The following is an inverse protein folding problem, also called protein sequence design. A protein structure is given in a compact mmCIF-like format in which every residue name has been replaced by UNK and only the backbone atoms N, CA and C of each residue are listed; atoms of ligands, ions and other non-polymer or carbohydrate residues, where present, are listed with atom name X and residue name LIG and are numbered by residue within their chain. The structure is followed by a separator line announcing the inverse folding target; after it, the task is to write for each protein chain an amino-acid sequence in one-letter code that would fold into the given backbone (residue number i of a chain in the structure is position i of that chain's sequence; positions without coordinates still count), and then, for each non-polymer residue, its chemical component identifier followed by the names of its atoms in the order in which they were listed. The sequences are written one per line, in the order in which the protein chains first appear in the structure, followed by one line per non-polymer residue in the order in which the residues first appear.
data_IF_108421641791
#
_entry.id   IF_108421641791
#
_cell.length_a   1.000
_cell.length_b   1.000
_cell.length_c   1.000
_cell.angle_alpha   90.00
_cell.angle_beta   90.00
_cell.angle_gamma   90.00
#
_symmetry.space_group_name_H-M   'P 1'
#
loop_
_entity.id
_entity.type
_entity.pdbx_description
1 polymer ?
#
# COMPACT_ATOMS: atom_id res chain seq x y z
N UNK A 1 -29.58 -9.83 2.58
CA UNK A 1 -28.25 -10.20 1.12
C UNK A 1 -27.13 -10.19 2.34
N UNK A 2 -25.96 -11.29 2.21
CA UNK A 2 -24.90 -11.52 2.60
C UNK A 2 -24.22 -10.15 2.51
N UNK A 3 -23.44 -9.61 2.99
CA UNK A 3 -22.86 -8.54 3.02
C UNK A 3 -21.24 -9.16 2.18
N UNK A 4 -21.26 -8.91 0.85
CA UNK A 4 -20.04 -9.80 0.44
C UNK A 4 -18.48 -8.94 0.84
N UNK A 5 -18.66 -7.80 1.53
CA UNK A 5 -17.39 -6.77 1.81
C UNK A 5 -17.23 -6.47 3.04
N UNK A 6 -18.25 -7.35 4.07
CA UNK A 6 -18.55 -6.66 5.58
C UNK A 6 -16.63 -7.48 6.14
N UNK A 7 -16.50 -6.55 6.44
CA UNK A 7 -14.84 -6.84 7.53
C UNK A 7 -15.26 -6.26 8.90
N UNK A 8 -16.44 -6.26 9.25
CA UNK A 8 -16.56 -6.56 10.72
C UNK A 8 -15.99 -7.53 11.79
N UNK A 9 -15.52 -7.00 12.73
CA UNK A 9 -14.17 -8.17 13.58
C UNK A 9 -12.96 -8.27 13.05
N UNK A 10 -12.41 -8.06 11.48
CA UNK A 10 -11.06 -7.98 11.49
C UNK A 10 -10.27 -7.14 11.81
N UNK A 11 -9.18 -6.97 12.41
CA UNK A 11 -8.17 -6.28 12.53
C UNK A 11 -6.98 -5.65 10.94
N UNK A 12 -6.92 -4.63 10.34
CA UNK A 12 -5.91 -4.46 9.58
C UNK A 12 -4.70 -3.55 10.49
N UNK A 13 -3.89 -3.85 9.79
CA UNK A 13 -2.29 -3.00 9.84
C UNK A 13 -2.03 -2.67 8.81
N UNK A 14 -2.41 -1.55 8.46
CA UNK A 14 -1.23 -0.74 6.97
C UNK A 14 -0.40 0.78 7.43
N UNK A 15 0.50 0.49 7.02
CA UNK A 15 1.69 1.46 6.82
C UNK A 15 1.35 2.68 5.51
N UNK A 16 1.90 3.79 6.13
CA UNK A 16 1.83 5.17 5.27
C UNK A 16 0.07 5.34 5.53
N UNK A 17 -1.13 5.28 6.28
CA UNK A 17 -2.23 5.29 6.77
C UNK A 17 -2.69 7.15 6.69
N UNK A 18 -1.73 7.44 6.52
CA UNK A 18 -1.81 9.10 7.66
C UNK A 18 -2.29 10.32 6.06
N UNK A 19 -2.04 9.97 5.15
CA UNK A 19 -2.85 10.56 3.94
C UNK A 19 -2.98 9.75 2.58
N UNK A 20 -3.16 10.39 1.51
CA UNK A 20 -3.19 9.81 0.04
C UNK A 20 -4.14 8.33 0.22
N UNK A 21 -3.07 7.25 -0.52
CA UNK A 21 -4.00 5.59 -1.07
C UNK A 21 -4.14 5.83 0.14
N UNK A 22 -3.20 5.38 1.29
CA UNK A 22 -3.14 4.81 2.49
C UNK A 22 -4.28 5.14 3.12
N UNK A 23 -4.78 6.54 3.40
CA UNK A 23 -5.85 6.94 4.07
C UNK A 23 -7.18 6.50 3.62
N UNK A 24 -7.46 6.72 2.34
CA UNK A 24 -8.57 6.50 1.55
C UNK A 24 -8.80 4.64 1.41
N UNK A 25 -7.62 4.15 1.72
CA UNK A 25 -7.74 2.38 1.99
C UNK A 25 -7.92 2.46 3.68
N UNK A 26 -7.41 2.73 4.40
CA UNK A 26 -7.93 3.14 5.91
C UNK A 26 -9.60 3.38 6.29
N UNK A 27 -9.85 4.39 5.69
CA UNK A 27 -11.58 4.83 5.64
C UNK A 27 -12.56 4.08 4.81
N UNK A 28 -11.89 3.56 3.77
CA UNK A 28 -13.24 2.44 3.07
C UNK A 28 -12.87 1.07 3.73
N UNK A 29 -11.57 0.83 4.43
CA UNK A 29 -12.08 -0.53 5.70
C UNK A 29 -12.58 -0.36 6.65
N UNK A 30 -12.76 0.39 7.53
CA UNK A 30 -12.98 0.86 8.13
C UNK A 30 -14.97 1.44 8.20
N UNK A 31 -14.91 2.01 7.06
CA UNK A 31 -15.84 1.63 6.71
C UNK A 31 -16.71 0.62 6.10
N UNK A 32 -16.31 -0.20 5.65
CA UNK A 32 -16.64 -1.85 5.95
C UNK A 32 -16.42 -2.45 7.34
N UNK A 33 -16.40 -1.82 8.18
CA UNK A 33 -16.58 -2.67 9.66
C UNK A 33 -15.05 -3.04 10.15
N UNK A 34 -13.89 -3.23 9.47
CA UNK A 34 -12.49 -3.30 10.48
C UNK A 34 -11.96 -2.24 10.94
N UNK A 35 -11.54 -2.51 11.97
CA UNK A 35 -10.64 -1.80 12.60
C UNK A 35 -9.06 -1.68 12.46
N UNK A 36 -8.88 -0.50 12.52
CA UNK A 36 -7.75 0.01 11.97
C UNK A 36 -6.22 0.46 12.94
N UNK A 37 -5.09 -0.15 12.79
CA UNK A 37 -3.73 0.11 13.10
C UNK A 37 -2.49 0.98 11.95
N UNK A 38 -3.18 2.29 12.38
CA UNK A 38 -2.34 3.03 11.12
C UNK A 38 -0.81 3.25 11.59
N UNK A 39 -0.21 2.99 10.60
CA UNK A 39 1.64 2.71 11.09
C UNK A 39 1.52 4.04 10.47
N UNK A 40 2.30 5.22 10.43
CA UNK A 40 3.57 6.38 10.02
C UNK A 40 4.53 7.22 11.11
N UNK A 41 4.70 7.87 10.18
CA UNK A 41 5.13 9.26 10.68
C UNK A 41 4.73 10.12 11.78
N UNK A 42 4.72 10.60 12.80
CA UNK A 42 4.07 11.29 13.69
C UNK A 42 3.56 12.88 12.91
N UNK A 43 2.23 13.10 12.76
CA UNK A 43 1.97 13.90 11.84
C UNK A 43 0.24 14.34 12.40
N UNK A 44 -0.21 15.66 12.39
CA UNK A 44 -1.77 15.85 12.56
C UNK A 44 -2.24 15.24 11.35
N UNK A 45 -1.85 14.72 10.13
CA UNK A 45 -2.97 14.29 8.93
C UNK A 45 -2.98 12.89 9.76
N UNK A 46 -2.21 11.93 10.41
CA UNK A 46 -2.34 10.82 10.77
C UNK A 46 -3.46 10.61 11.95
N UNK A 47 -3.26 11.32 13.10
CA UNK A 47 -4.24 11.67 14.14
C UNK A 47 -5.89 12.38 13.42
N UNK A 48 -5.46 12.99 12.25
CA UNK A 48 -7.36 12.81 11.75
C UNK A 48 -7.27 11.97 11.03
N UNK A 49 -6.76 11.37 10.35
CA UNK A 49 -7.27 9.94 10.25
C UNK A 49 -7.30 8.81 11.04
N UNK A 50 -7.29 9.11 12.19
CA UNK A 50 -7.67 7.87 13.33
C UNK A 50 -9.21 8.76 13.82
N UNK A 51 -9.23 10.09 14.30
CA UNK A 51 -10.11 10.34 14.45
C UNK A 51 -11.54 10.10 13.53
N UNK A 52 -11.43 10.42 12.07
CA UNK A 52 -11.91 10.12 10.63
C UNK A 52 -12.55 8.40 11.06
N UNK A 53 -11.61 7.33 11.39
CA UNK A 53 -11.95 6.48 11.66
C UNK A 53 -12.66 5.86 12.90
N UNK A 54 -12.40 6.47 14.08
CA UNK A 54 -13.08 6.59 14.97
C UNK A 54 -14.50 7.28 14.86
N UNK A 55 -14.73 8.35 13.56
CA UNK A 55 -15.97 8.39 13.37
C UNK A 55 -17.12 7.70 13.16
N UNK A 56 -16.52 6.92 12.37
CA UNK A 56 -17.30 5.91 12.05
C UNK A 56 -17.73 4.67 12.45
N UNK A 57 -17.49 5.05 13.73
CA UNK A 57 -17.50 3.34 14.86
C UNK A 57 -16.17 2.57 14.71
N UNK A 58 -15.44 2.86 14.57
CA UNK A 58 -14.00 1.68 14.46
C UNK A 58 -13.45 2.22 15.00
N UNK A 59 -12.43 0.82 15.53
CA UNK A 59 -11.14 1.39 16.38
C UNK A 59 -10.13 1.87 15.38
N UNK A 60 -9.66 2.68 16.02
CA UNK A 60 -8.16 3.61 15.72
C UNK A 60 -7.16 3.50 16.71
N UNK A 61 -5.91 2.37 16.15
CA UNK A 61 -4.83 2.50 16.51
C UNK A 61 -3.45 3.23 15.93
N UNK A 62 -2.90 4.60 16.61
CA UNK A 62 -2.01 5.34 15.79
C UNK A 62 -0.71 4.76 16.54
N UNK A 63 0.15 4.27 15.62
CA UNK A 63 1.19 3.68 15.80
C UNK A 63 2.72 4.05 14.92
N UNK A 64 3.45 5.08 15.52
CA UNK A 64 4.46 6.46 14.52
C UNK A 64 5.85 5.53 14.39
N UNK A 65 6.09 5.26 13.24
CA UNK A 65 7.21 5.13 13.16
C UNK A 65 7.47 5.79 11.59
N UNK A 66 8.54 5.71 11.16
CA UNK A 66 9.08 5.40 9.43
C UNK A 66 9.41 4.24 9.42
N UNK A 67 8.91 3.54 8.76
CA UNK A 67 8.80 2.20 8.24
C UNK A 67 10.00 1.97 6.85
N UNK A 68 10.29 3.08 6.53
CA UNK A 68 11.43 3.10 5.31
C UNK A 68 12.73 2.87 5.91
N UNK A 69 12.95 2.90 7.35
CA UNK A 69 13.94 2.80 7.70
C UNK A 69 13.74 1.50 8.28
N UNK A 70 14.56 0.04 8.29
CA UNK A 70 14.65 -1.09 8.50
C UNK A 70 14.05 -1.41 10.08
N UNK A 71 14.78 -0.83 11.27
CA UNK A 71 14.69 -1.12 12.39
C UNK A 71 13.88 -0.55 13.07
N UNK A 72 13.50 -0.03 12.57
CA UNK A 72 12.17 1.34 12.74
C UNK A 72 10.80 0.42 12.61
N UNK A 73 10.66 -0.03 11.01
CA UNK A 73 9.88 -1.50 10.59
C UNK A 73 10.39 -2.68 11.36
N UNK A 74 11.34 -3.20 12.08
CA UNK A 74 11.09 -4.48 12.74
C UNK A 74 10.38 -4.16 14.13
N UNK A 75 10.82 -3.14 14.74
CA UNK A 75 10.43 -2.39 15.87
C UNK A 75 8.85 -2.09 16.14
N UNK A 76 8.37 -1.51 15.13
CA UNK A 76 7.10 -1.09 15.14
C UNK A 76 6.40 -2.26 15.05
N UNK A 77 6.42 -3.42 14.13
CA UNK A 77 5.83 -4.45 13.67
C UNK A 77 5.53 -5.49 14.98
N UNK A 78 6.70 -5.52 15.44
CA UNK A 78 6.66 -6.67 16.68
C UNK A 78 5.91 -5.76 18.04
N UNK A 79 6.01 -3.95 18.33
CA UNK A 79 5.37 -3.73 19.33
C UNK A 79 3.55 -3.56 18.90
N UNK A 80 3.60 -3.71 17.22
CA UNK A 80 2.29 -3.64 17.49
C UNK A 80 1.68 -5.25 17.60
N UNK A 81 2.17 -6.20 17.19
CA UNK A 81 1.66 -7.53 17.50
C UNK A 81 1.80 -8.07 19.37
N UNK A 82 2.66 -7.42 20.18
CA UNK A 82 2.54 -7.37 21.51
C UNK A 82 1.53 -6.51 22.14
N UNK A 83 0.83 -5.58 21.26
CA UNK A 83 -0.12 -4.39 22.15
C UNK A 83 -1.45 -5.24 21.55
N UNK A 84 -1.36 -5.47 20.81
CA UNK A 84 -2.84 -5.67 19.70
C UNK A 84 -2.84 -7.17 19.43
N UNK A 85 -2.10 -7.98 19.63
CA UNK A 85 -2.13 -9.13 18.64
C UNK A 85 -2.28 -9.89 17.24
N UNK A 86 -2.29 -10.39 16.94
CA UNK A 86 -2.61 -11.01 15.64
C UNK A 86 -3.73 -9.88 14.40
N UNK A 87 -3.04 -9.51 13.49
CA UNK A 87 -3.87 -8.98 12.51
C UNK A 87 -4.61 -9.92 11.09
N UNK A 88 -5.65 -9.59 10.84
CA UNK A 88 -6.30 -10.58 9.32
C UNK A 88 -5.52 -9.72 8.44
N UNK A 89 -5.78 -8.91 8.08
CA UNK A 89 -5.40 -8.25 6.81
C UNK A 89 -3.92 -7.35 7.32
N UNK A 90 -3.05 -7.12 6.12
CA UNK A 90 -1.94 -6.59 5.98
C UNK A 90 -2.18 -5.37 4.74
N UNK A 91 -1.49 -3.90 5.18
CA UNK A 91 -1.50 -3.16 3.80
C UNK A 91 0.00 -2.99 3.93
N UNK A 92 1.02 -2.95 3.11
CA UNK A 92 1.86 -2.34 2.37
C UNK A 92 1.90 -1.53 1.76
N UNK A 93 1.82 -0.31 2.05
CA UNK A 93 1.36 0.84 1.05
C UNK A 93 2.43 1.93 1.58
N UNK A 94 3.22 1.76 2.13
CA UNK A 94 4.55 3.21 2.59
C UNK A 94 5.53 2.80 0.94
N UNK A 95 5.75 4.07 0.60
CA UNK A 95 6.41 3.47 -0.85
C UNK A 95 6.30 4.91 -1.27
N UNK A 96 6.90 5.10 -2.76
CA UNK A 96 7.17 6.75 -3.37
C UNK A 96 8.57 6.96 -3.97
N UNK A 97 8.70 7.23 -5.48
CA UNK A 97 9.75 7.60 -6.14
C UNK A 97 10.51 8.55 -5.47
N UNK A 98 10.23 9.64 -4.70
CA UNK A 98 11.17 10.88 -3.82
C UNK A 98 12.24 11.09 -4.57
N UNK A 99 13.23 10.68 -5.96
CA UNK A 99 14.24 11.33 -6.53
C UNK A 99 14.06 11.02 -7.66
N UNK A 100 14.35 11.94 -8.46
CA UNK A 100 14.38 11.74 -9.77
C UNK A 100 15.79 12.12 -10.78
N UNK A 101 16.82 10.94 -10.47
CA UNK A 101 18.12 11.09 -11.32
C UNK A 101 18.34 10.21 -11.94
N UNK A 102 18.79 10.65 -13.42
CA UNK A 102 19.39 9.74 -13.96
C UNK A 102 20.04 8.63 -13.53
N UNK A 103 20.49 7.26 -14.01
CA UNK A 103 20.66 6.07 -13.34
C UNK A 103 21.70 5.71 -13.45
N UNK A 104 22.81 6.66 -14.47
CA UNK A 104 24.08 6.94 -14.12
C UNK A 104 25.06 7.96 -13.27
N UNK A 105 23.88 8.76 -13.05
CA UNK A 105 24.26 9.80 -11.67
C UNK A 105 23.62 8.74 -10.18
N UNK A 106 23.15 8.17 -10.00
CA UNK A 106 22.38 7.84 -8.95
C UNK A 106 23.44 6.95 -8.09
N UNK A 107 23.43 7.50 -6.69
CA UNK A 107 24.72 7.16 -6.00
C UNK A 107 24.22 5.83 -5.34
N UNK A 108 25.26 4.98 -4.88
CA UNK A 108 24.15 3.68 -4.07
C UNK A 108 23.85 3.93 -2.93
N UNK A 109 24.18 5.15 -2.31
CA UNK A 109 23.21 4.97 -0.44
C UNK A 109 22.07 5.88 -1.01
N UNK A 110 22.38 6.65 -1.90
CA UNK A 110 20.29 6.48 -2.49
C UNK A 110 19.60 5.63 -2.93
N UNK A 111 20.08 5.02 -3.92
CA UNK A 111 19.70 3.47 -4.16
C UNK A 111 19.21 2.48 -2.88
N UNK A 112 20.04 2.54 -1.96
CA UNK A 112 19.99 1.63 -1.27
C UNK A 112 18.69 2.38 0.15
N UNK A 113 18.56 3.94 0.45
CA UNK A 113 17.84 4.25 0.83
C UNK A 113 16.17 4.13 -0.02
N UNK A 114 16.07 4.19 -1.07
CA UNK A 114 15.42 3.49 -1.95
C UNK A 114 14.48 2.21 -2.23
N UNK A 115 15.31 1.40 -1.83
CA UNK A 115 15.09 0.12 -1.78
C UNK A 115 14.76 -0.11 -0.39
N UNK A 116 14.90 -0.05 0.57
CA UNK A 116 14.45 0.38 1.81
C UNK A 116 12.98 0.78 2.18
N UNK A 117 12.87 1.97 1.24
CA UNK A 117 11.41 2.30 1.71
C UNK A 117 10.43 1.99 0.71
N UNK A 118 10.97 1.06 -0.33
CA UNK A 118 10.09 0.34 -1.59
C UNK A 118 9.80 -0.73 -1.27
N UNK A 119 10.68 -2.15 -0.90
CA UNK A 119 10.67 -3.29 -0.61
C UNK A 119 11.47 -3.96 0.63
N UNK A 120 11.97 -3.23 1.32
CA UNK A 120 12.47 -3.92 2.37
C UNK A 120 11.79 -3.57 3.33
N UNK A 121 10.87 -2.55 3.82
CA UNK A 121 9.45 -2.23 4.23
C UNK A 121 8.37 -3.21 4.44
N UNK A 122 8.26 -3.26 2.81
CA UNK A 122 7.19 -4.42 2.65
C UNK A 122 7.70 -5.46 3.28
N UNK A 123 8.39 -6.24 2.48
CA UNK A 123 9.49 -7.57 3.27
C UNK A 123 9.25 -7.81 5.12
N UNK A 124 9.47 -6.77 5.43
CA UNK A 124 9.74 -6.74 6.77
C UNK A 124 7.89 -7.17 7.59
N UNK A 125 7.53 -6.16 7.17
CA UNK A 125 6.17 -5.90 7.88
C UNK A 125 5.36 -7.42 7.35
N UNK A 126 5.68 -8.22 6.17
CA UNK A 126 4.84 -9.20 5.38
C UNK A 126 5.66 -10.38 6.66
N UNK A 127 6.81 -10.51 6.46
CA UNK A 127 7.42 -11.43 7.50
C UNK A 127 7.55 -11.18 8.79
N UNK A 128 6.96 -10.20 9.74
CA UNK A 128 6.59 -10.16 10.84
C UNK A 128 5.15 -10.37 11.30
N UNK A 129 4.18 -9.43 10.59
CA UNK A 129 2.80 -9.20 10.73
C UNK A 129 2.12 -10.46 10.22
N UNK A 130 2.76 -11.10 9.14
CA UNK A 130 1.86 -12.83 8.31
C UNK A 130 2.73 -13.84 9.05
N UNK A 131 3.85 -13.39 9.72
CA UNK A 131 4.12 -14.83 10.38
C UNK A 131 3.57 -14.58 11.28
N UNK A 132 3.01 -14.09 11.97
CA UNK A 132 2.04 -13.68 12.71
C UNK A 132 0.75 -14.34 12.75
N UNK A 133 0.23 -14.15 11.27
CA UNK A 133 -1.07 -14.47 10.75
C UNK A 133 -1.02 -16.48 10.51
N UNK A 134 0.43 -16.77 10.38
CA UNK A 134 1.01 -18.36 9.95
C UNK A 134 0.35 -19.01 11.44
N UNK A 135 1.08 -18.37 12.49
CA UNK A 135 1.14 -18.86 14.10
C UNK A 135 -0.55 -19.31 14.57
N UNK A 136 -1.53 -17.95 13.92
CA UNK A 136 -2.56 -17.40 14.34
C UNK A 136 -3.43 -18.78 14.33
N UNK A 137 -3.48 -19.53 12.60
CA UNK A 137 -3.63 -20.50 12.21
C UNK A 137 -5.28 -20.18 11.18
N UNK A 138 -5.97 -18.53 11.46
CA UNK A 138 -6.72 -18.35 10.72
C UNK A 138 -6.81 -17.39 9.56
N UNK A 139 -5.79 -17.87 8.72
CA UNK A 139 -5.58 -17.29 7.29
C UNK A 139 -5.64 -15.76 7.66
N UNK A 140 -5.75 -14.87 6.71
CA UNK A 140 -5.01 -13.78 6.14
C UNK A 140 -5.01 -12.74 4.81
N UNK A 141 -4.95 -11.78 4.78
CA UNK A 141 -5.29 -10.98 3.92
C UNK A 141 -3.92 -10.26 3.33
N UNK A 142 -3.41 -10.12 2.78
CA UNK A 142 -1.87 -9.18 2.10
C UNK A 142 -2.08 -8.52 0.82
N UNK A 143 -2.05 -7.01 0.85
CA UNK A 143 -2.13 -6.02 0.17
C UNK A 143 -0.73 -5.45 -0.34
N UNK A 144 -0.43 -5.49 -1.07
CA UNK A 144 0.86 -4.83 -1.22
C UNK A 144 0.43 -3.71 -2.39
N UNK A 145 0.92 -2.73 -2.43
CA UNK A 145 0.91 -1.49 -3.06
C UNK A 145 1.98 -1.41 -3.88
N UNK A 146 1.94 -1.46 -5.01
CA UNK A 146 3.05 -1.87 -6.19
C UNK A 146 3.07 -0.53 -6.86
N UNK A 147 2.75 0.02 -8.35
CA UNK A 147 2.66 0.45 -8.97
C UNK A 147 2.54 0.13 -10.74
N UNK A 148 1.86 0.59 -11.57
CA UNK A 148 1.81 0.37 -13.02
C UNK A 148 3.57 0.53 -13.18
N UNK A 149 4.40 1.57 -12.70
CA UNK A 149 5.55 1.37 -12.95
C UNK A 149 6.60 0.06 -12.48
N UNK A 150 5.99 -0.96 -11.82
CA UNK A 150 6.38 -2.12 -11.77
C UNK A 150 6.46 -2.69 -13.24
N UNK A 151 5.41 -2.77 -14.54
CA UNK A 151 5.23 -3.32 -15.52
C UNK A 151 5.91 -2.37 -16.56
N UNK A 152 5.78 -1.25 -16.42
CA UNK A 152 6.05 -0.08 -17.79
C UNK A 152 7.40 0.72 -17.09
N UNK A 153 7.97 1.10 -17.89
CA UNK A 153 8.79 2.61 -17.23
C UNK A 153 8.16 3.85 -18.08
N UNK A 154 8.43 4.40 -17.38
CA UNK A 154 7.47 6.05 -17.50
C UNK A 154 8.62 6.54 -18.12
N UNK A 155 8.24 7.63 -19.80
CA UNK A 155 9.30 8.42 -20.09
C UNK A 155 9.19 9.58 -19.59
N UNK A 156 10.68 10.34 -19.79
CA UNK A 156 11.19 11.63 -19.24
C UNK A 156 10.87 11.88 -17.90
N UNK A 157 10.55 10.44 -16.77
CA UNK A 157 10.96 10.63 -15.36
C UNK A 157 12.19 9.47 -15.12
N UNK A 158 13.36 9.82 -14.49
CA UNK A 158 14.34 9.37 -14.11
C UNK A 158 13.84 8.38 -12.72
N UNK A 159 14.84 8.58 -11.76
CA UNK A 159 14.90 7.34 -10.72
C UNK A 159 14.53 5.79 -10.86
N UNK A 160 15.04 4.89 -11.94
CA UNK A 160 14.71 3.58 -11.68
C UNK A 160 14.72 2.89 -10.68
N UNK A 161 15.28 3.37 -9.36
CA UNK A 161 15.44 2.57 -8.48
C UNK A 161 14.04 2.43 -8.20
N UNK A 162 13.15 2.99 -8.30
CA UNK A 162 11.78 3.34 -8.12
C UNK A 162 11.11 1.85 -9.03
N UNK A 163 11.15 1.82 -10.29
CA UNK A 163 10.51 1.00 -10.68
C UNK A 163 11.01 -0.91 -10.65
N UNK A 164 12.25 -0.65 -10.48
CA UNK A 164 13.16 -1.85 -10.24
C UNK A 164 12.19 -2.31 -8.56
N UNK A 165 12.23 -1.76 -7.81
CA UNK A 165 11.63 -1.79 -6.72
C UNK A 165 10.15 -2.09 -6.63
N UNK A 166 9.49 -1.54 -7.13
CA UNK A 166 7.87 -2.05 -7.66
C UNK A 166 7.67 -3.25 -8.34
N UNK A 167 8.71 -3.48 -8.71
CA UNK A 167 8.71 -4.72 -10.03
C UNK A 167 9.61 -6.11 -9.14
N UNK A 168 9.74 -5.55 -7.86
CA UNK A 168 10.55 -6.59 -6.79
C UNK A 168 9.48 -7.11 -5.82
N UNK A 169 8.59 -6.10 -5.75
CA UNK A 169 7.46 -5.68 -4.77
C UNK A 169 5.83 -7.36 -5.39
N UNK A 170 6.22 -6.85 -6.68
CA UNK A 170 5.18 -8.06 -7.93
C UNK A 170 5.64 -9.25 -7.74
N UNK A 171 7.09 -9.80 -7.54
CA UNK A 171 7.57 -11.10 -7.58
C UNK A 171 7.09 -11.41 -6.48
N UNK A 172 7.50 -10.89 -4.93
CA UNK A 172 7.72 -11.01 -3.88
C UNK A 172 6.12 -11.55 -3.45
N UNK A 173 5.04 -10.72 -3.92
CA UNK A 173 3.63 -10.87 -3.86
C UNK A 173 3.34 -12.06 -4.22
N UNK A 174 3.91 -12.80 -5.30
CA UNK A 174 3.77 -13.86 -5.71
C UNK A 174 4.29 -15.47 -5.16
N UNK A 175 5.54 -14.76 -4.69
CA UNK A 175 6.20 -16.06 -3.74
C UNK A 175 5.58 -16.28 -2.65
N UNK A 176 5.28 -14.75 -1.77
CA UNK A 176 4.11 -15.26 -0.81
C UNK A 176 2.92 -15.79 -0.94
N UNK A 177 2.20 -15.46 -1.77
CA UNK A 177 1.12 -16.49 -2.51
C UNK A 177 1.10 -18.04 -2.76
N UNK A 178 2.11 -18.37 -3.39
CA UNK A 178 2.69 -19.50 -3.49
C UNK A 178 3.10 -20.16 -1.75
N UNK A 179 3.90 -19.40 -1.35
CA UNK A 179 4.34 -20.02 -0.05
C UNK A 179 3.43 -20.23 1.23
N UNK A 180 2.50 -19.12 1.35
CA UNK A 180 1.66 -18.55 2.29
C UNK A 180 -0.35 -19.42 2.14
N UNK A 181 -0.34 -19.93 0.75
CA UNK A 181 -1.65 -20.53 0.01
C UNK A 181 -2.29 -21.31 1.39
N UNK A 182 -1.06 -22.53 1.61
CA UNK A 182 -1.46 -23.80 2.53
C UNK A 182 -1.66 -23.02 3.66
N UNK A 183 -1.82 -22.06 4.44
CA UNK A 183 -1.98 -21.23 5.52
C UNK A 183 -3.48 -20.41 5.72
N UNK A 184 -4.36 -20.63 4.46
CA UNK A 184 -5.45 -19.60 4.17
C UNK A 184 -4.90 -17.94 4.04
N UNK A 185 -3.63 -17.63 3.32
CA UNK A 185 -3.57 -16.47 3.34
C UNK A 185 -3.44 -16.36 1.78
N UNK A 186 -3.89 -15.03 1.23
CA UNK A 186 -4.13 -14.62 0.09
C UNK A 186 -2.78 -13.59 0.23
N UNK A 187 -2.13 -13.72 -1.05
CA UNK A 187 -1.08 -12.16 -0.94
C UNK A 187 -1.64 -11.31 -2.43
N UNK A 188 -1.92 -10.33 -2.70
CA UNK A 188 -2.40 -9.45 -3.82
C UNK A 188 -1.62 -8.25 -3.84
N UNK A 189 -1.35 -7.73 -5.04
CA UNK A 189 -0.82 -6.48 -5.83
C UNK A 189 -1.62 -5.40 -5.80
N UNK A 190 -1.84 -4.24 -5.63
CA UNK A 190 -2.55 -3.38 -6.45
C UNK A 190 -1.70 -2.35 -7.30
N UNK A 191 -1.52 -2.14 -8.41
CA UNK A 191 -0.80 -1.18 -9.56
C UNK A 191 -1.33 -0.29 -9.72
N UNK A 192 -1.47 1.17 -8.59
CA UNK A 192 -1.97 2.58 -9.29
C UNK A 192 -1.24 2.82 -10.24
N UNK A 193 -2.10 3.66 -11.23
CA UNK A 193 -1.60 4.76 -11.98
C UNK A 193 -1.29 5.77 -11.47
N UNK A 194 -2.17 7.27 -12.23
CA UNK A 194 -1.70 8.85 -11.29
C UNK A 194 -2.56 8.73 -10.82
N UNK A 195 -2.74 9.00 -9.28
CA UNK A 195 -4.14 9.37 -8.77
C UNK A 195 -4.29 10.68 -7.88
N UNK A 196 -5.19 11.66 -7.95
CA UNK A 196 -5.59 12.89 -7.35
C UNK A 196 -4.77 12.73 -5.68
N UNK A 197 -3.85 12.22 -5.40
CA UNK A 197 -3.54 12.60 -4.34
C UNK A 197 -2.98 13.70 -3.84
N UNK A 198 -2.95 14.76 -2.22
CA UNK A 198 -2.31 15.21 -2.10
C UNK A 198 -1.33 15.19 -2.19
N UNK A 199 -0.18 14.53 -1.99
CA UNK A 199 1.71 14.89 -2.90
C UNK A 199 1.01 14.84 -4.38
N UNK A 200 0.86 14.31 -5.01
CA UNK A 200 0.56 14.30 -6.45
C UNK A 200 -0.35 16.02 -7.04
N UNK A 201 -1.65 16.15 -6.26
CA UNK A 201 -1.93 17.97 -6.28
C UNK A 201 -0.71 18.83 -6.13
N UNK A 202 -0.22 18.91 -4.91
CA UNK A 202 0.86 19.83 -4.84
C UNK A 202 2.21 19.88 -5.90
N UNK A 203 2.31 18.35 -6.38
CA UNK A 203 3.23 18.51 -7.96
C UNK A 203 2.91 19.10 -8.99
N UNK A 204 1.57 18.94 -8.80
CA UNK A 204 0.88 19.49 -10.27
C UNK A 204 0.80 21.13 -10.21
N UNK A 205 0.92 21.84 -9.05
CA UNK A 205 0.74 23.05 -8.73
C UNK A 205 1.79 23.15 -8.86
N UNK A 206 3.15 22.67 -8.66
CA UNK A 206 4.56 23.06 -8.86
C UNK A 206 5.46 22.89 -10.35
N UNK A 207 4.74 21.66 -11.16
CA UNK A 207 4.67 21.56 -12.66
C UNK A 207 3.94 21.06 -13.09
N UNK A 208 2.92 22.15 -13.45
CA UNK A 208 1.47 21.62 -14.53
C UNK A 208 2.09 21.09 -15.37
N UNK A 209 3.00 21.37 -16.47
CA UNK A 209 2.87 21.08 -17.46
C UNK A 209 3.19 19.12 -17.67
N UNK A 210 3.72 18.90 -16.72
CA UNK A 210 4.48 17.43 -16.80
C UNK A 210 3.12 16.85 -16.24
N UNK A 211 2.30 17.17 -15.05
CA UNK A 211 1.08 16.55 -15.23
C UNK A 211 0.22 16.59 -16.62
N UNK A 212 -0.02 17.59 -17.15
CA UNK A 212 -0.76 17.27 -17.94
C UNK A 212 -0.19 16.63 -19.39
N UNK A 213 0.99 16.69 -19.50
CA UNK A 213 1.34 15.53 -20.38
C UNK A 213 1.51 13.59 -20.03
N UNK A 214 1.59 13.15 -18.48
CA UNK A 214 1.00 12.41 -17.52
C UNK A 214 -0.41 12.13 -18.07
N UNK A 215 -1.58 13.16 -18.38
CA UNK A 215 -3.21 12.78 -17.74
C UNK A 215 -3.21 12.67 -19.44
N UNK A 216 -2.48 13.18 -19.98
CA UNK A 216 -2.43 12.82 -21.69
C UNK A 216 -2.39 11.65 -22.07
N UNK A 217 -1.05 10.66 -21.58
CA UNK A 217 -1.00 9.27 -21.80
C UNK A 217 -2.12 8.70 -21.11
N UNK A 218 -3.21 9.02 -20.02
CA UNK A 218 -3.94 8.07 -19.41
C UNK A 218 -5.35 7.70 -20.72
N UNK A 219 -5.84 7.10 -21.04
CA UNK A 219 -6.89 6.93 -22.42
C UNK A 219 -8.27 7.86 -21.38
N UNK A 220 -8.54 7.49 -19.95
CA UNK A 220 -9.52 8.10 -19.07
C UNK A 220 -9.65 9.76 -19.40
N UNK A 221 -8.42 10.20 -19.91
CA UNK A 221 -8.15 11.80 -19.83
C UNK A 221 -8.59 12.17 -18.46
N UNK A 222 -8.00 11.38 -17.37
CA UNK A 222 -8.22 12.42 -15.96
C UNK A 222 -7.21 11.07 -15.37
N UNK A 223 -6.33 11.82 -13.85
CA UNK A 223 -6.07 11.69 -12.47
C UNK A 223 -6.99 10.47 -11.87
N UNK A 224 -6.86 9.34 -11.46
CA UNK A 224 -7.66 8.07 -10.91
C UNK A 224 -8.61 9.39 -9.72
N UNK A 225 -9.54 8.84 -8.82
CA UNK A 225 -10.12 8.98 -7.60
C UNK A 225 -9.30 8.40 -6.45
N UNK A 226 -8.70 8.91 -5.70
CA UNK A 226 -7.92 8.26 -4.55
C UNK A 226 -9.31 7.30 -3.72
N UNK A 227 -10.30 7.25 -3.55
CA UNK A 227 -11.41 6.38 -3.44
C UNK A 227 -11.47 5.56 -3.85
N UNK A 228 -11.28 5.41 -5.05
CA UNK A 228 -11.21 3.85 -6.49
C UNK A 228 -10.48 3.02 -5.59
N UNK A 229 -9.67 3.77 -5.07
CA UNK A 229 -8.69 2.48 -4.60
C UNK A 229 -9.10 1.76 -3.23
N UNK A 230 -10.19 2.16 -2.56
CA UNK A 230 -10.03 1.61 -1.47
C UNK A 230 -10.85 1.21 -1.67
N UNK A 231 -12.41 1.06 -2.44
CA UNK A 231 -13.61 0.11 -3.11
C UNK A 231 -12.24 -1.77 -3.41
N UNK A 232 -11.28 -1.46 -3.80
CA UNK A 232 -10.53 -2.43 -4.23
C UNK A 232 -10.23 -3.15 -3.15
N UNK A 233 -9.37 -2.34 -2.31
CA UNK A 233 -8.59 -2.92 -1.46
C UNK A 233 -9.72 -3.97 0.04
N UNK A 234 -10.88 -2.89 0.15
CA UNK A 234 -11.96 -3.78 0.56
C UNK A 234 -12.03 -4.79 0.22
N UNK A 235 -12.52 -5.08 -1.72
CA UNK A 235 -12.82 -6.30 -1.87
C UNK A 235 -11.55 -7.72 -1.83
N UNK A 236 -10.48 -6.89 -1.96
CA UNK A 236 -9.21 -7.77 -1.82
C UNK A 236 -8.70 -8.11 -0.28
N UNK A 237 -9.23 -7.37 1.00
CA UNK A 237 -9.52 -7.84 1.72
C UNK A 237 -10.41 -8.87 2.73
N UNK A 238 -11.71 -8.60 1.77
CA UNK A 238 -13.14 -9.18 2.19
C UNK A 238 -13.22 -11.09 1.48
N UNK A 239 -13.93 -11.42 2.09
CA UNK A 239 -13.92 -13.24 1.94
C UNK A 239 -13.97 -13.37 0.29
N UNK A 240 -14.87 -12.35 -0.44
CA UNK A 240 -15.05 -13.12 -1.66
C UNK A 240 -13.95 -12.40 -2.11
N UNK A 241 -13.10 -12.36 -2.07
CA UNK A 241 -11.19 -12.40 -2.79
C UNK A 241 -10.53 -13.59 -2.30
N UNK A 242 -11.13 -14.15 -1.50
CA UNK A 242 -10.78 -15.95 -1.35
C UNK A 242 -9.81 -16.71 -1.50
N UNK A 243 -10.21 -16.86 -3.14
CA UNK A 243 -9.69 -17.18 -4.38
C UNK A 243 -8.67 -17.12 -5.23
N UNK A 244 -8.72 -15.35 -4.90
CA UNK A 244 -7.24 -14.58 -5.53
C UNK A 244 -5.84 -14.32 -4.65
N UNK A 245 -5.15 -15.12 -5.02
CA UNK A 245 -3.66 -14.58 -4.63
C UNK A 245 -2.79 -14.60 -5.63
N UNK A 246 -1.72 -14.29 -5.51
CA UNK A 246 -0.39 -13.62 -6.34
C UNK A 246 -0.86 -12.73 -7.52
N UNK A 247 -1.94 -12.25 -7.65
CA UNK A 247 -2.46 -11.41 -8.46
C UNK A 247 -2.05 -10.43 -8.66
N UNK A 248 -1.77 -9.58 -9.60
CA UNK A 248 -1.36 -7.58 -9.95
C UNK A 248 -3.01 -7.46 -10.83
N UNK A 249 -3.11 -6.53 -9.92
CA UNK A 249 -4.45 -5.71 -10.05
C UNK A 249 -4.06 -4.18 -10.41
N UNK A 250 -4.55 -4.10 -12.17
CA UNK A 250 -4.04 -2.73 -12.17
C UNK A 250 -5.27 -1.66 -12.24
N UNK A 251 -4.80 -0.10 -11.38
CA UNK A 251 -6.23 0.91 -12.19
C UNK A 251 -5.54 2.03 -12.15
N UNK A 252 -5.65 2.00 -13.18
CA UNK A 252 -4.43 2.89 -14.22
C UNK A 252 -5.36 4.29 -15.13
N UNK A 253 -6.64 3.67 -15.20
CA UNK A 253 -7.66 4.92 -16.17
C UNK A 253 -6.98 4.05 -17.56
N UNK A 254 -6.78 3.25 -18.19
CA UNK A 254 -5.90 2.60 -19.28
C UNK A 254 -4.53 2.91 -19.23
N UNK A 255 -4.23 3.37 -18.50
CA UNK A 255 -2.58 3.76 -19.41
C UNK A 255 -1.20 2.75 -19.59
N UNK A 256 -1.83 1.51 -19.24
CA UNK A 256 -0.77 0.22 -19.43
C UNK A 256 -1.45 -0.71 -20.52
N UNK A 257 -2.54 -0.06 -21.22
CA UNK A 257 -3.00 -0.41 -22.47
C UNK A 257 -2.58 -0.07 -23.40
N UNK A 258 -1.99 0.49 -23.74
CA UNK A 258 -1.94 1.88 -24.50
C UNK A 258 -0.30 2.13 -24.67
#
# INVERSE_FOLDING_TARGET
MTDLFNLTGKRTFITGGSRGLGREMALALAGAGADIALVARPSDALQQTAEDIRALGRTAWVLEADVGDPEAADAICHRALEELGSFDILINNVGGRRVNVPTEDLDLLTWREMMHLNLTSTFLCSRIIGGAMIKAGKGGRIINIASINAMVAGRGIGGRHYETAKAAVLQFTRTLAVDWAPHGITANAICPGLFATEPNRKWQESNPEMIERLVADIPMGSMGNPKDIGALAVYLASDSAGFMTGASLVIDGGYTCV
#
